data_IF_855005790738
#
_entry.id   IF_855005790738
#
_cell.length_a   1.000
_cell.length_b   1.000
_cell.length_c   1.000
_cell.angle_alpha   90.00
_cell.angle_beta   90.00
_cell.angle_gamma   90.00
#
_symmetry.space_group_name_H-M   'P 1'
#
loop_
_entity.id
_entity.type
_entity.pdbx_description
1 polymer ?
#
# COMPACT_ATOMS: atom_id res chain seq x y z
N UNK A 1 -30.85 -20.73 -2.13
CA UNK A 1 -31.13 -19.07 -1.72
C UNK A 1 -30.27 -18.51 -2.72
N UNK A 2 -31.35 -17.73 -3.39
CA UNK A 2 -30.93 -16.29 -4.29
C UNK A 2 -29.97 -15.37 -3.47
N UNK A 3 -28.26 -14.86 -3.70
CA UNK A 3 -27.53 -13.77 -3.66
C UNK A 3 -28.75 -12.53 -3.86
N UNK A 4 -28.95 -12.01 -3.08
CA UNK A 4 -29.14 -10.01 -3.02
C UNK A 4 -28.26 -9.40 -4.04
N UNK A 5 -28.68 -8.98 -4.96
CA UNK A 5 -27.80 -7.98 -6.07
C UNK A 5 -27.10 -7.26 -5.21
N UNK A 6 -25.89 -7.06 -5.00
CA UNK A 6 -24.93 -5.93 -4.19
C UNK A 6 -26.07 -4.83 -4.59
N UNK A 7 -26.24 -3.71 -3.57
CA UNK A 7 -27.02 -2.09 -3.84
C UNK A 7 -25.52 -1.60 -3.96
N UNK A 8 -24.46 -1.71 -4.17
CA UNK A 8 -23.10 -0.71 -4.72
C UNK A 8 -23.09 -1.22 -5.94
N UNK A 9 -22.93 -1.97 -6.85
CA UNK A 9 -23.16 -2.26 -8.58
C UNK A 9 -23.43 -1.33 -9.15
N UNK A 10 -23.97 -0.20 -8.84
CA UNK A 10 -24.27 1.29 -9.59
C UNK A 10 -23.03 1.26 -10.92
N UNK A 11 -23.33 1.10 -12.13
CA UNK A 11 -22.61 1.04 -13.50
C UNK A 11 -22.37 2.52 -13.33
N UNK A 12 -21.12 3.06 -12.83
CA UNK A 12 -20.86 4.41 -12.57
C UNK A 12 -20.08 4.79 -14.27
N UNK A 13 -20.98 5.57 -15.13
CA UNK A 13 -20.43 5.79 -16.59
C UNK A 13 -19.11 7.25 -16.39
N UNK A 14 -18.17 6.49 -16.78
CA UNK A 14 -16.87 7.99 -16.45
C UNK A 14 -16.93 8.60 -17.76
N UNK A 15 -17.17 9.86 -17.96
CA UNK A 15 -17.14 10.55 -19.28
C UNK A 15 -15.25 10.67 -19.51
N UNK A 16 -14.52 10.64 -20.24
CA UNK A 16 -13.14 10.77 -20.72
C UNK A 16 -13.44 11.78 -21.54
N UNK A 17 -12.24 12.50 -21.33
CA UNK A 17 -12.00 13.73 -22.42
C UNK A 17 -11.31 13.30 -23.40
N UNK A 18 -11.37 13.41 -25.03
CA UNK A 18 -10.65 13.11 -26.21
C UNK A 18 -9.55 12.69 -26.41
N UNK A 19 -8.60 13.69 -24.91
CA UNK A 19 -7.17 13.33 -24.68
C UNK A 19 -6.62 12.13 -24.04
N UNK A 20 -7.67 12.31 -22.76
CA UNK A 20 -7.49 11.32 -21.94
C UNK A 20 -7.82 9.82 -22.72
N UNK A 21 -8.86 9.43 -23.60
CA UNK A 21 -9.43 8.73 -24.55
C UNK A 21 -7.93 8.06 -25.13
N UNK A 22 -7.09 8.96 -25.64
CA UNK A 22 -6.12 9.05 -26.79
C UNK A 22 -5.22 8.12 -25.86
N UNK A 23 -4.90 8.57 -24.83
CA UNK A 23 -3.43 8.10 -24.01
C UNK A 23 -3.93 7.24 -23.53
N UNK A 24 -5.13 6.67 -23.09
CA UNK A 24 -5.33 5.41 -22.55
C UNK A 24 -5.34 3.96 -23.97
N UNK A 25 -5.43 4.47 -24.91
CA UNK A 25 -5.36 3.59 -26.33
C UNK A 25 -3.57 3.43 -26.42
N UNK A 26 -3.05 4.68 -26.47
CA UNK A 26 -1.43 4.33 -26.68
C UNK A 26 -1.25 3.59 -25.79
N UNK A 27 -1.35 3.68 -24.22
CA UNK A 27 -1.03 2.75 -23.30
C UNK A 27 -1.15 1.16 -23.08
N UNK A 28 -2.77 0.76 -24.16
CA UNK A 28 -2.86 -0.23 -24.35
C UNK A 28 -2.27 -0.75 -25.63
N UNK A 29 -1.84 -0.16 -26.60
CA UNK A 29 -1.14 -0.75 -27.45
C UNK A 29 0.19 -1.02 -26.79
N UNK A 30 0.88 -0.54 -26.56
CA UNK A 30 2.42 -0.41 -25.68
C UNK A 30 2.43 -1.37 -24.85
N UNK A 31 1.40 -1.84 -24.38
CA UNK A 31 1.22 -2.96 -23.17
C UNK A 31 1.03 -4.51 -24.00
N UNK A 32 -0.01 -4.43 -24.97
CA UNK A 32 -0.09 -5.10 -26.32
C UNK A 32 1.10 -5.37 -27.15
N UNK A 33 2.25 -4.70 -27.57
CA UNK A 33 3.50 -5.10 -27.84
C UNK A 33 4.38 -5.87 -26.87
N UNK A 34 4.15 -5.88 -25.97
CA UNK A 34 4.71 -6.87 -24.52
C UNK A 34 4.17 -7.97 -24.23
N UNK A 35 3.30 -8.18 -24.83
CA UNK A 35 2.46 -9.32 -25.17
C UNK A 35 1.53 -9.38 -23.68
N UNK A 36 1.20 -7.81 -23.32
CA UNK A 36 0.24 -7.97 -21.86
C UNK A 36 -0.89 -7.30 -22.54
N UNK A 37 -2.32 -8.17 -22.67
CA UNK A 37 -3.15 -7.86 -23.16
C UNK A 37 -3.94 -7.23 -22.37
N UNK A 38 -4.57 -6.24 -22.27
CA UNK A 38 -5.12 -5.41 -21.17
C UNK A 38 -6.71 -4.57 -21.77
N UNK A 39 -7.34 -4.73 -20.97
CA UNK A 39 -9.03 -4.06 -21.94
C UNK A 39 -8.98 -2.51 -21.23
N UNK A 40 -9.33 -1.81 -21.47
CA UNK A 40 -9.47 -0.37 -21.00
C UNK A 40 -10.17 0.10 -19.84
N UNK A 41 -11.28 -1.00 -19.44
CA UNK A 41 -10.99 -1.26 -18.20
C UNK A 41 -10.52 -1.21 -17.18
N UNK A 42 -9.52 -2.05 -17.76
CA UNK A 42 -8.43 -2.48 -16.55
C UNK A 42 -7.70 -1.45 -16.54
N UNK A 43 -7.30 -0.63 -17.16
CA UNK A 43 -6.21 0.87 -17.39
C UNK A 43 -7.03 1.52 -16.94
N UNK A 44 -8.60 1.81 -16.86
CA UNK A 44 -9.03 2.84 -16.09
C UNK A 44 -9.52 2.44 -14.77
N UNK A 45 -9.55 1.32 -14.49
CA UNK A 45 -9.14 0.97 -12.82
C UNK A 45 -7.83 1.56 -12.05
N UNK A 46 -6.89 0.99 -12.71
CA UNK A 46 -5.29 1.26 -12.48
C UNK A 46 -5.20 2.81 -12.61
N UNK A 47 -5.94 3.51 -13.57
CA UNK A 47 -5.46 5.17 -13.64
C UNK A 47 -6.18 5.63 -12.14
N UNK A 48 -7.52 4.85 -11.93
CA UNK A 48 -8.17 5.34 -10.38
C UNK A 48 -7.57 5.03 -9.57
N UNK A 49 -6.62 3.70 -9.29
CA UNK A 49 -6.17 3.13 -8.25
C UNK A 49 -4.75 4.01 -8.60
N UNK A 50 -4.18 4.69 -9.36
CA UNK A 50 -2.98 5.66 -8.95
C UNK A 50 -3.18 6.77 -8.56
N UNK A 51 -4.27 7.56 -9.20
CA UNK A 51 -4.70 8.61 -8.53
C UNK A 51 -5.09 8.66 -6.76
N UNK A 52 -5.90 7.33 -6.00
CA UNK A 52 -6.07 7.21 -4.83
C UNK A 52 -5.29 6.97 -4.20
N UNK A 53 -4.20 6.48 -4.94
CA UNK A 53 -3.00 6.16 -4.27
C UNK A 53 -1.94 7.15 -3.93
N UNK A 54 -1.97 8.38 -5.03
CA UNK A 54 -1.32 9.33 -4.60
C UNK A 54 -1.68 10.59 -4.06
N UNK A 55 -3.22 10.69 -3.37
CA UNK A 55 -4.06 11.22 -2.94
C UNK A 55 -3.22 10.99 -1.22
N UNK A 56 -3.36 12.33 -0.34
CA UNK A 56 -2.35 12.11 0.89
C UNK A 56 -3.94 11.50 1.71
N UNK A 57 -3.56 10.66 2.50
CA UNK A 57 -4.43 9.73 3.50
C UNK A 57 -5.36 10.54 4.13
N UNK A 58 -6.71 10.62 3.84
CA UNK A 58 -7.43 11.19 4.60
C UNK A 58 -7.15 11.15 6.07
N UNK A 59 -7.48 12.11 7.02
CA UNK A 59 -7.18 11.92 8.83
C UNK A 59 -8.08 10.75 9.08
N UNK A 60 -7.81 9.75 10.10
CA UNK A 60 -8.56 8.94 10.32
C UNK A 60 -9.35 7.78 9.60
N UNK A 61 -8.63 7.89 8.22
CA UNK A 61 -8.59 6.78 7.46
C UNK A 61 -8.36 5.16 7.72
N UNK A 62 -8.78 4.51 7.30
CA UNK A 62 -7.86 3.07 7.54
C UNK A 62 -6.84 3.03 7.03
N UNK A 63 -6.37 4.00 5.78
CA UNK A 63 -4.99 3.47 5.22
C UNK A 63 -4.07 4.52 5.78
N UNK A 64 -4.62 5.94 6.61
CA UNK A 64 -3.67 6.88 7.51
C UNK A 64 -3.50 5.87 8.68
N UNK A 65 -4.72 5.23 9.29
CA UNK A 65 -4.09 4.36 10.49
C UNK A 65 -3.11 3.38 10.62
N UNK A 66 -3.65 2.68 9.88
CA UNK A 66 -2.47 1.44 8.95
C UNK A 66 -1.26 1.95 9.02
N UNK A 67 -0.50 3.30 8.21
CA UNK A 67 0.22 3.44 8.14
C UNK A 67 0.75 4.32 9.80
N UNK A 68 0.12 5.08 10.40
CA UNK A 68 0.40 5.31 11.70
C UNK A 68 0.75 4.39 12.98
N UNK A 69 -0.19 3.01 12.58
CA UNK A 69 0.29 1.33 13.29
C UNK A 69 1.54 1.35 12.82
N UNK A 70 1.98 1.04 11.84
CA UNK A 70 3.32 1.00 11.07
C UNK A 70 4.76 1.09 11.70
N UNK A 71 4.41 2.99 11.64
CA UNK A 71 5.50 3.44 12.29
C UNK A 71 5.61 3.42 13.58
N UNK A 72 4.69 3.40 14.21
CA UNK A 72 4.86 3.00 16.23
C UNK A 72 5.34 1.59 16.18
N UNK A 73 5.16 0.70 15.25
CA UNK A 73 5.31 -0.46 15.36
C UNK A 73 7.38 -0.94 15.40
N UNK A 74 7.22 -0.18 13.72
CA UNK A 74 9.15 0.50 13.62
C UNK A 74 9.77 1.05 14.89
N UNK A 75 8.68 2.12 15.28
CA UNK A 75 9.25 2.65 16.34
C UNK A 75 9.59 1.77 17.78
N UNK A 76 9.05 0.72 18.53
CA UNK A 76 8.91 0.09 19.22
C UNK A 76 10.47 -0.98 18.70
N UNK A 77 10.09 -2.00 17.73
CA UNK A 77 11.22 -2.58 17.47
C UNK A 77 12.38 -1.92 17.62
N UNK A 78 12.61 -1.07 16.82
CA UNK A 78 14.14 -0.09 17.31
C UNK A 78 13.86 0.02 18.96
N UNK A 79 13.58 0.12 19.63
CA UNK A 79 13.58 0.15 21.17
C UNK A 79 13.68 -1.16 22.16
N UNK A 80 12.80 -1.94 21.63
CA UNK A 80 13.22 -3.51 21.81
C UNK A 80 14.92 -4.06 21.26
N UNK A 81 15.09 -3.55 20.16
CA UNK A 81 16.48 -3.90 19.88
C UNK A 81 18.00 -3.18 20.90
N UNK A 82 17.14 -1.56 21.22
CA UNK A 82 17.86 -0.88 21.85
C UNK A 82 18.37 -1.99 23.56
N UNK A 83 17.05 -1.88 24.10
CA UNK A 83 16.86 -2.67 25.47
C UNK A 83 17.37 -4.28 25.56
N UNK A 84 17.62 -4.86 24.17
CA UNK A 84 18.19 -5.89 23.89
C UNK A 84 19.57 -5.97 23.64
N UNK A 85 20.60 -4.75 23.10
CA UNK A 85 21.35 -4.81 23.08
C UNK A 85 21.94 -4.32 24.80
N UNK A 86 21.52 -2.78 25.31
CA UNK A 86 21.93 -2.84 26.60
C UNK A 86 21.43 -4.45 27.73
N UNK A 87 20.84 -4.99 27.55
CA UNK A 87 20.49 -6.70 28.40
C UNK A 87 22.40 -7.46 28.02
N UNK A 88 22.40 -7.53 27.09
CA UNK A 88 23.74 -8.14 26.49
C UNK A 88 24.83 -7.62 27.57
N UNK A 89 24.79 -6.45 27.08
CA UNK A 89 25.72 -5.93 27.49
C UNK A 89 26.14 -5.36 29.09
N UNK A 90 24.85 -5.58 29.54
CA UNK A 90 25.08 -5.79 31.11
C UNK A 90 24.76 -7.11 31.47
N UNK A 91 24.53 -8.54 30.77
CA UNK A 91 24.88 -9.73 31.15
C UNK A 91 26.41 -10.10 31.42
N UNK A 92 27.44 -9.40 29.80
CA UNK A 92 28.56 -9.74 29.80
C UNK A 92 29.89 -8.93 30.91
N UNK A 93 28.99 -7.85 31.60
CA UNK A 93 30.05 -7.15 32.88
C UNK A 93 29.08 -7.96 34.05
N UNK A 94 28.50 -8.33 33.97
CA UNK A 94 27.95 -9.47 35.39
C UNK A 94 28.58 -10.69 35.19
N UNK A 95 28.83 -11.46 34.17
CA UNK A 95 29.48 -12.45 34.13
C UNK A 95 31.02 -12.14 33.89
N UNK A 96 31.52 -11.41 33.37
CA UNK A 96 32.81 -11.04 33.59
C UNK A 96 33.03 -10.82 35.14
N UNK A 97 32.76 -10.18 36.26
CA UNK A 97 33.04 -9.82 37.44
C UNK A 97 32.71 -11.15 38.05
N UNK A 98 32.17 -11.93 37.80
CA UNK A 98 32.03 -13.76 38.26
C UNK A 98 33.41 -14.47 38.12
N UNK A 99 34.07 -14.37 37.00
CA UNK A 99 34.81 -15.13 36.52
C UNK A 99 36.18 -15.04 37.08
N UNK A 100 36.82 -13.17 37.62
CA UNK A 100 37.90 -12.66 38.11
C UNK A 100 37.82 -12.96 39.47
#
# INVERSE_FOLDING_TARGET
MKKKPNPYSERMTVNLTPDQMWRLEELRNVRSRVGNFVSKNDLLRDAVNFYLAAQEDLPGSRRAIAKGIESKVDALDTKVDGLTTILSGFIERVTRKREG
#
